data_IF_337562537861
#
_entry.id   IF_337562537861
#
_cell.length_a   1.000
_cell.length_b   1.000
_cell.length_c   1.000
_cell.angle_alpha   90.00
_cell.angle_beta   90.00
_cell.angle_gamma   90.00
#
_symmetry.space_group_name_H-M   'P 1'
#
loop_
_entity.id
_entity.type
_entity.pdbx_description
1 polymer ?
#
# COMPACT_ATOMS: atom_id res chain seq x y z
N UNK A 1 11.30 2.16 -1.30
CA UNK A 1 11.67 2.94 -2.57
C UNK A 1 11.52 2.07 -3.73
N UNK A 2 10.94 2.92 -4.63
CA UNK A 2 11.00 2.09 -6.08
C UNK A 2 12.12 3.31 -6.91
N UNK A 3 12.79 2.27 -7.31
CA UNK A 3 14.17 3.06 -8.42
C UNK A 3 13.62 2.98 -9.68
N UNK A 4 13.58 3.86 -10.51
CA UNK A 4 13.42 4.62 -11.87
C UNK A 4 14.49 4.64 -12.65
N UNK A 5 14.66 3.93 -13.86
CA UNK A 5 15.72 4.01 -14.88
C UNK A 5 15.50 4.35 -16.27
N UNK A 6 16.12 5.19 -16.58
CA UNK A 6 15.89 5.47 -17.72
C UNK A 6 16.66 5.20 -19.52
N UNK A 7 16.06 4.65 -20.32
CA UNK A 7 16.32 3.68 -21.34
C UNK A 7 16.15 4.56 -22.86
N UNK A 8 17.68 4.68 -23.59
CA UNK A 8 17.85 5.09 -24.90
C UNK A 8 17.09 3.40 -25.76
N UNK A 9 16.57 3.48 -26.69
CA UNK A 9 16.53 2.32 -28.13
C UNK A 9 16.49 2.81 -29.24
N UNK A 10 17.88 1.79 -30.06
CA UNK A 10 18.18 1.95 -30.87
C UNK A 10 18.74 1.12 -31.63
N UNK A 11 18.35 1.15 -32.84
CA UNK A 11 18.24 -0.41 -33.76
C UNK A 11 17.46 -1.65 -33.10
N UNK A 12 16.29 -1.60 -32.28
CA UNK A 12 15.94 -2.50 -31.29
C UNK A 12 16.55 -3.06 -30.36
N UNK A 13 17.60 -2.53 -30.01
CA UNK A 13 18.30 -2.69 -28.53
C UNK A 13 18.28 -1.73 -27.75
N UNK A 14 17.73 -1.55 -26.53
CA UNK A 14 16.85 -0.90 -25.47
C UNK A 14 18.47 -1.04 -24.18
N UNK A 15 19.06 0.57 -23.95
CA UNK A 15 20.31 1.03 -22.71
C UNK A 15 19.59 1.77 -21.77
N UNK A 16 20.43 0.93 -20.66
CA UNK A 16 20.04 1.88 -19.60
C UNK A 16 20.77 3.75 -19.83
N UNK A 17 20.75 4.62 -19.45
CA UNK A 17 21.26 5.78 -19.60
C UNK A 17 20.86 6.46 -18.08
N UNK A 18 21.69 7.99 -18.26
CA UNK A 18 21.47 8.89 -16.86
C UNK A 18 19.75 9.32 -17.54
N UNK A 19 19.37 9.63 -16.22
CA UNK A 19 17.68 10.19 -15.88
C UNK A 19 17.76 11.63 -16.89
N UNK A 20 18.53 12.80 -16.86
CA UNK A 20 18.70 13.45 -17.39
C UNK A 20 18.42 13.66 -19.23
N UNK A 21 18.70 12.99 -19.29
CA UNK A 21 18.30 12.47 -21.00
C UNK A 21 16.66 12.23 -20.97
N UNK A 22 15.77 11.82 -20.23
CA UNK A 22 14.28 11.40 -20.64
C UNK A 22 13.42 13.11 -19.62
N UNK A 23 14.57 13.66 -19.24
CA UNK A 23 14.20 14.91 -18.76
C UNK A 23 14.23 16.15 -19.39
N UNK A 24 15.53 15.98 -20.35
CA UNK A 24 15.64 16.73 -21.79
C UNK A 24 14.97 16.12 -22.95
N UNK A 25 14.15 15.09 -23.10
CA UNK A 25 12.78 14.81 -23.79
C UNK A 25 11.92 15.50 -23.34
N UNK A 26 11.75 15.61 -22.49
CA UNK A 26 10.40 16.16 -21.68
C UNK A 26 9.45 14.89 -21.30
N UNK A 27 10.09 13.99 -21.16
CA UNK A 27 9.01 12.82 -20.71
C UNK A 27 9.00 12.56 -18.85
N UNK A 28 7.95 12.68 -18.16
CA UNK A 28 7.89 13.36 -16.77
C UNK A 28 8.54 11.69 -16.08
N UNK A 29 9.68 12.09 -14.88
CA UNK A 29 9.93 11.34 -13.98
C UNK A 29 8.65 10.16 -13.26
N UNK A 30 8.73 9.45 -13.49
CA UNK A 30 7.95 8.41 -12.49
C UNK A 30 7.56 8.72 -11.10
N UNK A 31 6.57 8.69 -10.15
CA UNK A 31 6.49 8.88 -9.10
C UNK A 31 6.95 7.76 -8.35
N UNK A 32 7.87 8.16 -7.53
CA UNK A 32 9.06 7.45 -6.79
C UNK A 32 8.32 7.05 -5.05
N UNK A 33 6.99 8.24 -5.22
CA UNK A 33 6.82 7.58 -3.50
C UNK A 33 5.37 7.20 -3.97
N UNK A 34 4.39 6.10 -3.21
CA UNK A 34 3.68 6.18 -3.35
C UNK A 34 2.88 5.86 -2.06
N UNK A 35 1.71 6.94 -1.67
CA UNK A 35 0.68 7.11 -0.45
C UNK A 35 0.59 5.81 -0.53
N UNK A 36 0.75 5.12 0.25
CA UNK A 36 0.26 3.99 1.67
C UNK A 36 -0.81 4.54 2.81
N UNK A 37 -1.67 3.81 2.80
CA UNK A 37 -2.25 3.86 4.45
C UNK A 37 -3.49 4.90 4.21
N UNK A 38 -4.37 5.00 3.47
CA UNK A 38 -5.51 6.21 3.69
C UNK A 38 -6.56 6.03 4.93
N UNK A 39 -6.67 4.35 5.64
CA UNK A 39 -6.89 4.09 6.67
C UNK A 39 -6.33 3.95 7.79
N UNK A 40 -6.96 4.47 8.75
CA UNK A 40 -6.33 3.61 10.36
C UNK A 40 -5.84 2.40 10.32
N UNK A 41 -4.35 2.25 10.63
CA UNK A 41 -4.13 0.73 11.11
C UNK A 41 -5.44 -0.26 11.88
N UNK A 42 -5.47 -1.07 10.47
CA UNK A 42 -6.77 -2.26 11.81
C UNK A 42 -6.12 -2.28 13.17
N UNK A 43 -7.07 -2.20 14.18
CA UNK A 43 -6.66 -3.12 15.58
C UNK A 43 -7.97 -4.00 16.17
N UNK A 44 -7.36 -4.14 17.10
CA UNK A 44 -8.37 -5.52 17.58
C UNK A 44 -9.27 -4.53 19.01
N UNK A 45 -10.42 -3.97 18.35
CA UNK A 45 -11.35 -3.48 20.10
C UNK A 45 -11.78 -4.70 20.86
N UNK A 46 -12.01 -4.57 21.59
CA UNK A 46 -12.50 -5.14 22.72
C UNK A 46 -14.10 -4.48 23.07
N UNK A 47 -14.99 -5.54 23.39
CA UNK A 47 -16.49 -5.73 23.35
C UNK A 47 -16.54 -6.58 24.15
N UNK A 48 -17.87 -6.18 25.66
CA UNK A 48 -18.15 -6.85 26.45
C UNK A 48 -18.82 -7.99 26.29
N UNK A 49 -19.13 -8.87 27.16
CA UNK A 49 -19.46 -10.36 26.79
C UNK A 49 -20.92 -10.18 26.29
N UNK A 50 -21.65 -10.64 25.65
CA UNK A 50 -23.44 -10.77 25.27
C UNK A 50 -23.74 -11.36 26.55
N UNK A 51 -24.99 -10.84 26.54
CA UNK A 51 -26.00 -11.94 27.69
C UNK A 51 -26.00 -13.11 27.30
N UNK A 52 -26.42 -13.88 28.31
CA UNK A 52 -26.33 -15.66 27.96
C UNK A 52 -27.73 -15.58 27.40
N UNK A 53 -27.69 -16.40 26.63
CA UNK A 53 -29.50 -16.63 25.97
C UNK A 53 -30.11 -17.66 26.71
N UNK A 54 -29.72 -18.46 28.13
CA UNK A 54 -30.35 -18.93 28.40
C UNK A 54 -30.50 -18.45 30.03
N UNK A 55 -30.76 -17.87 30.72
CA UNK A 55 -30.14 -17.79 32.26
C UNK A 55 -31.18 -18.97 32.87
N UNK A 56 -31.13 -20.82 32.70
CA UNK A 56 -31.83 -21.24 33.55
C UNK A 56 -31.95 -20.89 35.06
N UNK A 57 -32.77 -20.09 35.41
CA UNK A 57 -32.42 -19.95 37.28
C UNK A 57 -32.41 -20.92 38.26
N UNK A 58 -31.40 -21.35 38.28
CA UNK A 58 -30.97 -22.35 39.45
C UNK A 58 -31.31 -21.69 40.49
N UNK A 59 -32.80 -21.33 41.13
CA UNK A 59 -33.41 -21.24 41.84
C UNK A 59 -33.00 -22.22 43.26
N UNK A 60 -31.94 -21.62 44.12
CA UNK A 60 -32.13 -22.27 45.24
C UNK A 60 -33.31 -22.14 46.33
N UNK A 61 -34.38 -22.53 46.26
CA UNK A 61 -35.53 -22.81 47.00
C UNK A 61 -36.09 -23.95 47.48
#
# INVERSE_FOLDING_TARGET
VRSSQCFVRLNNVSKPVDSSLCEDAGLPAPTNVQSCGYEDCPHWETAPWSPVSNSSKISYL
#
